data_IF_841402095130
#
_entry.id   IF_841402095130
#
_cell.length_a   1.000
_cell.length_b   1.000
_cell.length_c   1.000
_cell.angle_alpha   90.00
_cell.angle_beta   90.00
_cell.angle_gamma   90.00
#
_symmetry.space_group_name_H-M   'P 1'
#
loop_
_entity.id
_entity.type
_entity.pdbx_description
1 polymer ?
#
# COMPACT_ATOMS: atom_id res chain seq x y z
N UNK A 1 2.88 20.17 -12.35
CA UNK A 1 1.91 20.82 -10.89
C UNK A 1 3.24 21.09 -10.22
N UNK A 2 3.45 22.46 -9.01
CA UNK A 2 4.72 22.95 -8.18
C UNK A 2 4.42 22.03 -6.68
N UNK A 3 3.78 20.94 -6.41
CA UNK A 3 3.79 19.97 -5.74
C UNK A 3 4.21 18.72 -5.62
N UNK A 4 4.39 18.72 -6.81
CA UNK A 4 4.96 16.91 -7.53
C UNK A 4 6.60 17.12 -7.88
N UNK A 5 7.68 16.61 -7.45
CA UNK A 5 8.97 15.71 -7.99
C UNK A 5 9.25 14.66 -8.36
N UNK A 6 9.76 14.28 -9.14
CA UNK A 6 10.22 13.36 -9.73
C UNK A 6 11.62 13.55 -9.35
N UNK A 7 12.21 12.41 -8.39
CA UNK A 7 13.70 12.01 -8.36
C UNK A 7 14.07 11.06 -8.62
N UNK A 8 15.04 10.63 -9.55
CA UNK A 8 16.12 9.24 -9.86
C UNK A 8 17.25 9.03 -8.72
N UNK A 9 17.07 7.80 -8.04
CA UNK A 9 17.92 7.36 -7.31
C UNK A 9 19.19 6.45 -8.20
N UNK A 10 20.06 6.48 -8.48
CA UNK A 10 20.59 6.11 -9.42
C UNK A 10 20.96 4.55 -8.52
N UNK A 11 21.38 3.43 -8.95
CA UNK A 11 22.10 2.38 -8.31
C UNK A 11 23.52 2.62 -8.68
N UNK A 12 24.27 1.05 -7.05
CA UNK A 12 25.55 1.92 -7.32
C UNK A 12 26.48 1.38 -8.59
N UNK A 13 25.90 0.89 -9.58
CA UNK A 13 26.42 0.40 -10.36
C UNK A 13 25.61 0.10 -11.81
N UNK A 14 26.69 0.62 -12.76
CA UNK A 14 25.63 0.05 -14.35
C UNK A 14 24.95 -0.98 -15.00
N UNK A 15 25.01 -1.93 -13.92
CA UNK A 15 24.12 -3.11 -14.07
C UNK A 15 22.57 -3.10 -13.65
N UNK A 16 22.45 -1.80 -12.78
CA UNK A 16 20.74 -2.22 -11.95
C UNK A 16 20.39 -0.72 -12.38
N UNK A 17 18.88 -0.54 -12.98
CA UNK A 17 18.54 0.32 -13.49
C UNK A 17 18.00 0.64 -11.49
N UNK A 18 18.02 2.72 -12.20
CA UNK A 18 17.73 3.02 -10.55
C UNK A 18 16.33 2.96 -9.95
N UNK A 19 16.08 3.64 -8.57
CA UNK A 19 14.61 4.11 -8.12
C UNK A 19 13.90 5.04 -8.81
N UNK A 20 13.06 5.47 -9.62
CA UNK A 20 12.34 6.63 -9.65
C UNK A 20 11.11 6.93 -8.60
N UNK A 21 11.54 7.52 -7.58
CA UNK A 21 10.25 8.29 -6.91
C UNK A 21 9.67 9.25 -6.79
N UNK A 22 8.35 9.37 -7.22
CA UNK A 22 7.22 10.56 -6.89
C UNK A 22 6.78 11.26 -5.51
N UNK A 23 7.00 12.11 -5.41
CA UNK A 23 7.34 12.60 -3.98
C UNK A 23 6.12 13.94 -4.33
N UNK A 24 5.48 14.04 -3.33
CA UNK A 24 4.04 14.73 -3.26
C UNK A 24 4.20 15.69 -2.23
N UNK A 25 3.61 16.90 -2.17
CA UNK A 25 3.72 18.14 -0.97
C UNK A 25 2.07 17.70 -0.07
N UNK A 26 1.34 17.34 -0.91
CA UNK A 26 0.35 17.08 -0.09
C UNK A 26 0.10 15.17 -0.21
N UNK A 27 -1.00 14.87 1.03
CA UNK A 27 -1.55 13.39 0.46
C UNK A 27 -2.38 13.43 -0.58
N UNK A 28 -1.95 12.25 -1.65
CA UNK A 28 -1.53 11.98 -2.75
C UNK A 28 -2.01 10.38 -2.64
N UNK A 29 -3.14 9.92 -3.19
CA UNK A 29 -2.95 8.79 -4.47
C UNK A 29 -3.11 8.43 -5.28
N UNK A 30 -1.89 7.55 -6.09
CA UNK A 30 -2.04 7.74 -7.41
C UNK A 30 -2.70 5.87 -7.66
N UNK A 31 -3.71 5.95 -8.64
CA UNK A 31 -4.77 5.24 -8.64
C UNK A 31 -5.21 4.85 -9.84
N UNK A 32 -4.54 5.64 -11.12
CA UNK A 32 -4.98 4.99 -12.19
C UNK A 32 -3.89 5.69 -13.35
N UNK A 33 -3.92 4.61 -14.42
CA UNK A 33 -2.45 4.59 -14.81
C UNK A 33 -2.40 6.48 -15.95
N UNK A 34 -3.60 7.51 -16.12
CA UNK A 34 -3.20 8.57 -16.70
C UNK A 34 -2.48 10.16 -15.49
N UNK A 35 -2.33 9.46 -13.89
CA UNK A 35 -1.73 10.42 -13.04
C UNK A 35 -0.15 10.24 -13.56
N UNK A 36 0.17 9.08 -13.84
CA UNK A 36 1.64 9.05 -14.49
C UNK A 36 1.86 9.78 -15.57
N UNK A 37 1.47 9.75 -16.60
CA UNK A 37 0.99 10.16 -17.81
C UNK A 37 1.19 11.76 -17.78
N UNK A 38 0.96 12.50 -17.01
CA UNK A 38 0.62 13.57 -16.33
C UNK A 38 2.03 14.34 -15.97
N UNK A 39 2.65 12.78 -15.33
CA UNK A 39 4.09 13.22 -14.69
C UNK A 39 4.92 13.04 -15.95
N UNK A 40 4.85 12.54 -17.01
CA UNK A 40 5.67 12.04 -18.10
C UNK A 40 6.43 10.81 -17.72
N UNK A 41 5.94 9.72 -16.90
CA UNK A 41 6.15 8.63 -16.38
C UNK A 41 5.36 7.04 -17.31
N UNK A 42 5.86 6.58 -17.94
CA UNK A 42 5.38 5.35 -18.68
C UNK A 42 5.89 4.38 -17.91
N UNK A 43 4.30 4.13 -17.70
CA UNK A 43 4.61 2.60 -15.99
C UNK A 43 4.98 1.39 -17.04
N UNK A 44 4.71 1.17 -18.29
CA UNK A 44 4.80 -0.18 -19.48
C UNK A 44 6.28 0.13 -19.55
N UNK A 45 7.07 0.66 -18.84
CA UNK A 45 8.82 0.81 -19.17
C UNK A 45 8.98 -0.02 -18.07
N UNK A 46 8.47 0.33 -16.60
CA UNK A 46 8.99 -0.19 -15.66
C UNK A 46 9.36 -1.72 -15.02
N UNK A 47 10.14 -2.47 -14.48
CA UNK A 47 9.89 -3.57 -14.10
C UNK A 47 9.12 -3.58 -12.95
N UNK A 48 9.05 -2.79 -12.44
CA UNK A 48 8.17 -2.44 -11.09
C UNK A 48 7.70 -1.42 -10.61
N UNK A 49 6.24 -1.35 -10.28
CA UNK A 49 5.38 0.18 -10.39
C UNK A 49 4.89 -0.67 -8.17
N UNK A 50 5.35 0.40 -7.49
CA UNK A 50 4.60 0.41 -5.92
C UNK A 50 3.87 1.72 -5.98
N UNK A 51 3.01 1.12 -5.68
CA UNK A 51 1.44 2.02 -5.06
C UNK A 51 0.82 1.68 -4.15
N UNK A 52 0.77 2.47 -3.24
CA UNK A 52 -0.06 2.52 -1.88
C UNK A 52 -1.76 2.74 -2.46
N UNK A 53 -2.70 2.03 -1.46
CA UNK A 53 -4.07 1.35 -1.89
C UNK A 53 -4.56 0.85 -3.26
N UNK A 54 -3.36 -0.25 -3.88
CA UNK A 54 -3.46 -0.58 -5.27
C UNK A 54 -4.99 -1.71 -5.06
N UNK A 55 -4.88 -2.01 -4.16
CA UNK A 55 -6.08 -3.13 -3.72
C UNK A 55 -7.35 -2.85 -4.19
N UNK A 56 -7.63 -1.21 -3.83
CA UNK A 56 -8.78 -0.60 -3.55
C UNK A 56 -9.21 0.03 -5.24
N UNK A 57 -8.25 -0.13 -5.79
CA UNK A 57 -8.53 1.19 -6.82
C UNK A 57 -7.94 -0.15 -8.70
N UNK A 58 -8.50 -1.31 -8.92
CA UNK A 58 -8.49 -2.10 -10.26
C UNK A 58 -7.89 -1.76 -11.20
N UNK A 59 -8.03 -0.55 -11.71
CA UNK A 59 -7.21 0.44 -13.06
C UNK A 59 -5.67 -0.66 -13.10
N UNK A 60 -5.07 -0.22 -11.71
CA UNK A 60 -3.62 -0.44 -12.42
C UNK A 60 -2.94 -1.56 -11.56
N UNK A 61 -3.89 -2.39 -11.04
CA UNK A 61 -4.35 -3.87 -11.28
C UNK A 61 -4.24 -4.73 -12.45
N UNK A 62 -5.71 -4.31 -13.44
CA UNK A 62 -5.58 -4.92 -14.23
C UNK A 62 -4.76 -4.92 -15.56
N UNK A 63 -4.30 -3.38 -15.68
CA UNK A 63 -3.06 -2.97 -16.73
C UNK A 63 -1.50 -4.29 -16.69
N UNK A 64 -1.27 -4.62 -15.19
CA UNK A 64 -0.34 -5.62 -14.66
C UNK A 64 0.04 -7.33 -14.90
N UNK A 65 0.64 -7.39 -15.79
CA UNK A 65 0.71 -8.86 -15.88
C UNK A 65 1.03 -9.78 -14.55
N UNK A 66 1.00 -8.98 -13.43
CA UNK A 66 0.99 -9.26 -12.04
C UNK A 66 0.80 -8.38 -10.95
N UNK A 67 -0.20 -8.45 -9.82
CA UNK A 67 -0.19 -7.70 -9.08
C UNK A 67 -0.10 -8.50 -7.58
N UNK A 68 1.16 -8.05 -6.76
CA UNK A 68 1.11 -8.20 -5.58
C UNK A 68 0.76 -7.30 -4.43
N UNK A 69 0.16 -8.31 -3.24
CA UNK A 69 -0.30 -7.48 -2.07
C UNK A 69 1.07 -7.10 -0.86
N UNK A 70 2.13 -6.21 -1.10
CA UNK A 70 2.98 -6.34 0.15
C UNK A 70 2.86 -6.02 1.48
N UNK A 71 2.97 -6.58 2.16
CA UNK A 71 2.76 -5.94 4.05
C UNK A 71 3.86 -5.66 4.22
N UNK A 72 3.54 -4.51 4.25
CA UNK A 72 5.01 -3.49 4.28
C UNK A 72 5.16 -3.19 6.01
N UNK A 73 5.95 -3.10 6.93
CA UNK A 73 5.82 -2.21 7.92
C UNK A 73 5.29 -1.07 7.95
N UNK A 74 4.45 0.37 8.83
CA UNK A 74 4.13 0.90 9.02
C UNK A 74 2.79 1.37 9.70
N UNK A 75 1.84 2.21 9.05
CA UNK A 75 1.11 2.89 10.21
C UNK A 75 -0.42 1.95 9.52
N UNK A 76 -0.57 1.36 8.37
CA UNK A 76 -1.70 0.40 8.26
C UNK A 76 -0.67 -0.88 7.34
N UNK A 77 0.00 -1.41 8.75
CA UNK A 77 0.09 -2.52 9.03
C UNK A 77 -0.53 -3.42 9.16
N UNK A 78 -0.38 -4.87 8.19
CA UNK A 78 -1.61 -6.22 8.30
C UNK A 78 -1.28 -7.00 9.43
N UNK A 79 -0.04 -7.13 9.66
CA UNK A 79 0.58 -8.00 10.82
C UNK A 79 -0.19 -7.83 12.05
N UNK A 80 -1.38 -7.47 12.02
CA UNK A 80 -2.50 -7.36 13.53
C UNK A 80 -1.56 -8.11 14.67
N UNK A 81 -1.41 -8.88 14.26
CA UNK A 81 -1.05 -9.95 15.57
C UNK A 81 -0.07 -9.61 16.82
N UNK A 82 1.10 -8.81 15.74
CA UNK A 82 2.33 -8.70 16.24
C UNK A 82 1.76 -6.80 16.24
N UNK A 83 0.91 -6.11 16.50
CA UNK A 83 1.06 -4.79 16.33
C UNK A 83 0.92 -4.48 18.09
N UNK A 84 1.51 -3.80 18.77
CA UNK A 84 2.07 -3.37 20.13
C UNK A 84 0.20 -2.83 20.51
N UNK A 85 -0.57 -3.58 20.34
CA UNK A 85 -1.65 -3.11 21.33
C UNK A 85 -1.93 -2.50 22.95
N UNK A 86 -2.17 -1.75 23.49
CA UNK A 86 -2.10 -1.18 24.77
C UNK A 86 -3.46 -0.40 25.19
N UNK A 87 -4.71 -0.38 23.74
CA UNK A 87 -6.14 -0.08 24.88
C UNK A 87 -7.42 -0.58 24.07
N UNK A 88 -7.15 -2.02 23.83
CA UNK A 88 -8.61 -2.77 23.32
C UNK A 88 -8.94 -3.58 24.35
N UNK A 89 -10.54 -4.21 23.78
CA UNK A 89 -11.09 -4.93 25.37
C UNK A 89 -10.73 -6.09 24.56
N UNK A 90 -10.42 -7.20 25.46
CA UNK A 90 -9.80 -8.52 25.67
C UNK A 90 -10.96 -9.09 26.42
N UNK A 91 -11.53 -10.32 26.04
CA UNK A 91 -10.42 -11.41 25.01
C UNK A 91 -11.01 -10.60 23.54
N UNK A 92 -10.00 -10.89 22.65
CA UNK A 92 -10.12 -10.34 21.13
C UNK A 92 -9.46 -10.97 20.27
N UNK A 93 -9.95 -11.56 19.25
CA UNK A 93 -9.08 -12.60 18.21
C UNK A 93 -8.56 -11.07 17.30
N UNK A 94 -7.53 -11.50 16.95
CA UNK A 94 -6.70 -12.36 16.59
C UNK A 94 -5.53 -12.53 18.27
N UNK A 95 -5.68 -11.44 18.94
CA UNK A 95 -4.32 -10.73 20.11
C UNK A 95 -5.23 -12.16 21.04
N UNK A 96 -6.03 -12.71 20.96
CA UNK A 96 -6.41 -14.03 22.57
C UNK A 96 -7.01 -14.83 21.44
N UNK A 97 -6.90 -16.28 21.82
CA UNK A 97 -7.00 -17.35 21.29
C UNK A 97 -7.75 -18.17 21.57
N UNK A 98 -7.65 -17.95 22.95
CA UNK A 98 -8.24 -19.62 23.60
C UNK A 98 -9.63 -18.31 25.02
N UNK A 99 -10.66 -18.17 23.66
CA UNK A 99 -12.00 -18.18 24.72
C UNK A 99 -13.35 -17.95 23.95
N UNK A 100 -14.29 -18.34 24.73
CA UNK A 100 -15.49 -18.81 24.03
C UNK A 100 -15.87 -17.12 23.31
N UNK A 101 -16.64 -16.98 22.65
CA UNK A 101 -17.07 -15.72 21.73
C UNK A 101 -18.71 -16.32 21.89
N UNK A 102 -19.59 -15.51 22.27
CA UNK A 102 -21.10 -15.37 22.28
C UNK A 102 -21.27 -14.07 21.77
N UNK A 103 -22.09 -13.98 20.52
CA UNK A 103 -23.02 -12.75 20.34
C UNK A 103 -23.68 -12.48 21.31
N UNK A 104 -23.54 -10.92 21.21
CA UNK A 104 -24.54 -10.37 22.37
C UNK A 104 -25.96 -10.00 21.40
N UNK A 105 -26.95 -10.09 22.14
CA UNK A 105 -28.06 -9.07 21.61
C UNK A 105 -28.19 -8.35 20.66
N UNK A 106 -27.47 -7.91 20.59
CA UNK A 106 -27.47 -6.32 19.18
C UNK A 106 -26.89 -6.76 18.23
N UNK A 107 -26.52 -7.98 17.74
CA UNK A 107 -26.20 -8.72 16.65
C UNK A 107 -27.40 -9.16 15.52
N UNK A 108 -28.93 -8.74 16.07
CA UNK A 108 -30.03 -9.68 15.66
C UNK A 108 -30.93 -8.38 15.47
N UNK A 109 -30.24 -7.17 15.32
CA UNK A 109 -31.33 -6.37 14.36
C UNK A 109 -31.07 -5.85 12.92
#
# INVERSE_FOLDING_TARGET
DSKTAVFQIDGEDSAHNGIEVILTADRRAFISPDQFEVLNIDLFSRDIVVVKLGYLFPELRDIAPRSIMALSPGVSNEDIENLPFNRVRRPIYPLDRDFVWSPSRYALR
#
